data_IF_326916115378
#
_entry.id   IF_326916115378
#
_cell.length_a   1.000
_cell.length_b   1.000
_cell.length_c   1.000
_cell.angle_alpha   90.00
_cell.angle_beta   90.00
_cell.angle_gamma   90.00
#
_symmetry.space_group_name_H-M   'P 1'
#
loop_
_entity.id
_entity.type
_entity.pdbx_description
1 polymer ?
#
# COMPACT_ATOMS: atom_id res chain seq x y z
N UNK A 1 46.21 4.16 19.84
CA UNK A 1 44.87 5.14 20.47
C UNK A 1 44.39 6.39 19.37
N UNK A 2 45.48 6.56 18.35
CA UNK A 2 44.97 8.01 16.96
C UNK A 2 43.79 7.26 16.13
N UNK A 3 44.13 6.07 15.72
CA UNK A 3 42.82 5.64 15.05
C UNK A 3 41.49 5.55 15.34
N UNK A 4 41.05 5.62 16.99
CA UNK A 4 39.97 5.48 17.05
C UNK A 4 39.38 6.91 17.27
N UNK A 5 40.11 7.92 17.19
CA UNK A 5 39.72 9.18 17.10
C UNK A 5 39.67 9.52 15.74
N UNK A 6 40.01 9.23 14.95
CA UNK A 6 39.94 9.31 13.35
C UNK A 6 38.45 9.09 12.77
N UNK A 7 37.82 7.32 13.25
CA UNK A 7 36.93 7.39 13.14
C UNK A 7 35.50 8.06 13.87
N UNK A 8 35.56 8.33 14.78
CA UNK A 8 35.06 9.02 15.34
C UNK A 8 34.56 10.59 15.15
N UNK A 9 35.93 11.03 14.62
CA UNK A 9 36.05 12.48 14.06
C UNK A 9 34.62 12.52 12.69
N UNK A 10 35.32 11.40 11.51
CA UNK A 10 34.94 10.99 10.56
C UNK A 10 32.76 11.00 10.64
N UNK A 11 32.57 9.83 11.65
CA UNK A 11 31.77 9.75 11.88
C UNK A 11 30.38 10.82 12.35
N UNK A 12 31.00 11.91 13.24
CA UNK A 12 30.40 13.00 12.95
C UNK A 12 30.43 14.35 12.42
N UNK A 13 31.45 13.97 11.63
CA UNK A 13 31.81 15.02 10.22
C UNK A 13 30.71 14.90 8.98
N UNK A 14 30.57 13.50 9.12
CA UNK A 14 29.43 13.06 8.23
C UNK A 14 28.41 13.27 8.78
N UNK A 15 27.90 12.97 10.01
CA UNK A 15 26.70 13.49 10.48
C UNK A 15 26.37 14.97 10.48
N UNK A 16 27.11 15.56 10.87
CA UNK A 16 27.55 16.98 10.21
C UNK A 16 27.02 17.76 9.08
N UNK A 17 27.57 16.97 8.00
CA UNK A 17 27.16 17.44 6.70
C UNK A 17 25.83 16.80 6.47
N UNK A 18 25.09 15.93 7.00
CA UNK A 18 24.03 15.70 6.57
C UNK A 18 22.88 16.76 7.29
N UNK A 19 23.26 17.32 8.01
CA UNK A 19 22.76 18.31 8.79
C UNK A 19 22.19 19.92 8.44
N UNK A 20 22.83 20.03 7.07
CA UNK A 20 22.57 21.10 5.94
C UNK A 20 21.44 20.90 5.21
N UNK A 21 20.93 20.22 5.01
CA UNK A 21 19.26 19.94 4.34
C UNK A 21 18.25 20.06 5.45
N UNK A 22 17.25 20.60 5.37
CA UNK A 22 16.10 20.37 6.52
C UNK A 22 15.52 19.06 6.93
N UNK A 23 15.65 18.39 6.22
CA UNK A 23 15.72 16.83 6.19
C UNK A 23 15.72 15.90 7.90
N UNK A 24 14.97 16.26 8.43
CA UNK A 24 15.38 15.61 9.98
C UNK A 24 15.31 14.08 9.32
N UNK A 25 16.67 13.44 9.47
CA UNK A 25 16.77 12.15 8.98
C UNK A 25 16.57 11.53 10.04
N UNK A 26 16.13 10.81 10.19
CA UNK A 26 15.63 9.75 11.28
C UNK A 26 16.40 8.73 11.04
N UNK A 27 16.92 7.99 12.72
CA UNK A 27 18.23 7.40 13.07
C UNK A 27 18.02 6.12 11.96
N UNK A 28 16.71 5.72 11.77
CA UNK A 28 16.57 4.36 10.86
C UNK A 28 17.07 5.16 9.22
N UNK A 29 16.62 6.31 9.26
CA UNK A 29 16.87 6.25 7.67
C UNK A 29 18.31 6.73 7.15
N UNK A 30 19.32 6.42 8.27
CA UNK A 30 20.42 6.58 7.87
C UNK A 30 21.20 4.90 8.29
N UNK A 31 20.30 3.99 8.83
CA UNK A 31 20.54 3.12 8.87
C UNK A 31 20.34 2.16 7.35
N UNK A 32 19.33 2.45 7.36
CA UNK A 32 18.92 1.93 5.83
C UNK A 32 19.36 2.97 4.65
N UNK A 33 20.38 2.14 4.11
CA UNK A 33 21.13 2.81 2.64
C UNK A 33 20.02 2.67 1.73
N UNK A 34 19.14 3.09 1.83
CA UNK A 34 18.06 3.23 0.94
C UNK A 34 17.70 4.65 -0.09
N UNK A 35 17.47 4.86 -0.76
CA UNK A 35 17.25 6.02 -1.41
C UNK A 35 16.26 7.02 -0.54
N UNK A 36 16.67 8.25 -0.51
CA UNK A 36 15.98 9.30 0.09
C UNK A 36 14.50 9.18 -0.34
N UNK A 37 13.49 9.55 0.34
CA UNK A 37 11.82 9.82 0.38
C UNK A 37 11.66 10.58 -0.58
N UNK A 38 12.81 12.10 -0.40
CA UNK A 38 12.43 12.69 -1.79
C UNK A 38 13.17 12.22 -3.49
N UNK A 39 13.86 11.23 -3.62
CA UNK A 39 14.36 10.37 -4.10
C UNK A 39 13.19 9.84 -4.73
N UNK A 40 12.90 8.91 -3.62
CA UNK A 40 11.18 7.81 -4.43
C UNK A 40 10.14 8.52 -4.41
N UNK A 41 9.93 10.10 -3.60
CA UNK A 41 8.59 10.83 -4.35
C UNK A 41 9.02 11.72 -5.45
N UNK A 42 10.43 11.92 -6.07
CA UNK A 42 10.05 12.42 -7.05
C UNK A 42 10.25 11.25 -8.47
N UNK A 43 10.73 10.06 -8.46
CA UNK A 43 10.85 9.26 -9.71
C UNK A 43 9.05 8.60 -9.26
N UNK A 44 8.40 8.67 -8.36
CA UNK A 44 7.04 8.21 -8.68
C UNK A 44 6.08 9.27 -8.85
N UNK A 45 6.77 10.32 -8.90
CA UNK A 45 5.73 11.86 -9.22
C UNK A 45 5.87 11.50 -10.88
N UNK A 46 7.53 11.49 -11.26
CA UNK A 46 8.02 11.48 -12.62
C UNK A 46 6.75 10.21 -13.18
N UNK A 47 6.56 8.58 -12.64
CA UNK A 47 6.03 7.48 -13.43
C UNK A 47 4.47 7.97 -13.39
N UNK A 48 4.13 8.88 -12.44
CA UNK A 48 2.61 9.35 -12.20
C UNK A 48 2.01 10.19 -13.68
N UNK A 49 2.99 11.04 -13.80
CA UNK A 49 2.99 12.13 -14.85
C UNK A 49 3.08 11.42 -16.52
N UNK A 50 3.72 10.10 -16.31
CA UNK A 50 3.76 9.40 -17.46
C UNK A 50 2.89 8.34 -17.66
N UNK A 51 1.93 8.02 -16.95
CA UNK A 51 1.09 7.18 -16.91
C UNK A 51 0.03 7.15 -16.65
N UNK A 52 -0.81 8.45 -16.67
CA UNK A 52 -1.78 8.99 -16.01
C UNK A 52 -2.51 8.26 -14.57
N UNK A 53 -1.95 8.11 -14.11
CA UNK A 53 -2.01 7.76 -12.52
C UNK A 53 -3.53 6.90 -12.45
N UNK A 54 -4.69 7.31 -12.90
CA UNK A 54 -5.64 6.58 -12.90
C UNK A 54 -5.30 5.25 -13.22
N UNK A 55 -5.21 4.13 -12.38
CA UNK A 55 -4.88 3.08 -12.39
C UNK A 55 -6.22 2.29 -12.16
N UNK A 56 -6.38 2.54 -14.15
CA UNK A 56 -7.98 2.31 -14.42
C UNK A 56 -8.65 0.89 -13.65
N UNK A 57 -8.50 0.46 -13.05
CA UNK A 57 -9.61 -1.23 -12.58
C UNK A 57 -10.13 -1.10 -13.82
N UNK A 58 -9.90 -2.16 -14.78
CA UNK A 58 -10.91 -2.78 -15.86
C UNK A 58 -12.38 -2.04 -15.82
N UNK A 59 -12.62 -1.42 -16.49
CA UNK A 59 -14.05 -0.47 -16.90
C UNK A 59 -14.85 -2.18 -16.98
N UNK A 60 -14.75 -2.72 -17.16
CA UNK A 60 -15.94 -4.32 -17.20
C UNK A 60 -15.76 -4.53 -15.75
N UNK A 61 -14.48 -4.74 -15.36
CA UNK A 61 -14.73 -4.97 -13.68
C UNK A 61 -15.78 -4.10 -12.67
N UNK A 62 -15.58 -3.27 -13.15
CA UNK A 62 -16.37 -1.87 -12.30
C UNK A 62 -17.63 -1.69 -11.94
N UNK A 63 -18.12 -1.79 -13.60
CA UNK A 63 -19.74 -2.02 -14.07
C UNK A 63 -20.48 -2.58 -13.14
N UNK A 64 -20.44 -3.85 -13.02
CA UNK A 64 -21.18 -5.16 -12.35
C UNK A 64 -21.14 -5.30 -10.96
N UNK A 65 -19.85 -4.75 -10.25
CA UNK A 65 -19.99 -5.02 -8.90
C UNK A 65 -20.21 -4.21 -8.08
N UNK A 66 -20.04 -2.93 -8.51
CA UNK A 66 -20.05 -1.81 -7.81
C UNK A 66 -21.67 -0.89 -7.49
N UNK A 67 -22.76 -1.59 -8.15
CA UNK A 67 -24.08 -1.27 -8.11
C UNK A 67 -24.41 -2.25 -7.21
N UNK A 68 -23.83 -3.41 -6.56
CA UNK A 68 -24.36 -4.55 -5.57
C UNK A 68 -23.12 -4.19 -4.27
N UNK A 69 -22.50 -2.94 -4.57
CA UNK A 69 -21.16 -3.76 -3.09
C UNK A 69 -20.43 -4.37 -4.00
N UNK A 70 -19.24 -4.15 -3.03
CA UNK A 70 -17.93 -4.65 -3.19
C UNK A 70 -16.71 -4.98 -2.17
N UNK A 71 -16.12 -5.81 -2.02
CA UNK A 71 -15.22 -5.98 -0.82
C UNK A 71 -13.35 -5.65 -1.22
N UNK A 72 -12.63 -5.32 0.12
CA UNK A 72 -11.25 -5.42 -0.47
C UNK A 72 -10.72 -5.78 1.09
N UNK A 73 -9.45 -6.43 0.46
CA UNK A 73 -8.75 -6.99 1.80
C UNK A 73 -6.92 -6.07 1.82
N UNK A 74 -6.74 -5.84 3.03
CA UNK A 74 -6.21 -5.52 3.42
C UNK A 74 -5.16 -6.07 4.36
N UNK A 75 -3.52 -6.06 3.73
CA UNK A 75 -2.44 -6.47 5.21
C UNK A 75 -1.62 -6.31 5.06
N UNK A 76 -0.84 -6.50 6.08
CA UNK A 76 0.17 -5.26 6.77
C UNK A 76 1.75 -6.31 7.14
N UNK A 77 2.39 -5.80 7.07
CA UNK A 77 4.38 -6.15 7.56
C UNK A 77 4.13 -8.05 7.16
N UNK A 78 4.50 -8.42 5.94
CA UNK A 78 4.05 -9.65 5.77
C UNK A 78 5.62 -10.36 5.87
N UNK A 79 7.02 -9.24 5.41
CA UNK A 79 8.18 -10.00 5.74
C UNK A 79 8.78 -11.30 5.07
N UNK A 80 8.28 -11.44 3.72
CA UNK A 80 8.24 -12.61 2.98
C UNK A 80 9.73 -12.48 2.39
N UNK A 81 10.02 -13.84 2.89
CA UNK A 81 11.35 -14.33 2.63
C UNK A 81 11.31 -15.75 1.21
N UNK A 82 12.08 -16.78 1.75
CA UNK A 82 11.77 -17.80 0.97
C UNK A 82 10.07 -18.68 1.32
N UNK A 83 9.69 -18.34 2.02
CA UNK A 83 8.08 -18.89 2.37
C UNK A 83 7.15 -17.67 2.08
N UNK A 84 6.07 -17.69 1.15
CA UNK A 84 5.21 -17.12 0.61
C UNK A 84 3.74 -17.64 1.14
N UNK A 85 3.94 -18.14 2.20
CA UNK A 85 2.64 -19.31 2.31
C UNK A 85 1.51 -18.65 2.70
N UNK A 86 1.80 -17.33 3.40
CA UNK A 86 0.65 -16.29 3.79
C UNK A 86 0.42 -15.36 2.94
N UNK A 87 1.37 -14.77 2.02
CA UNK A 87 1.01 -13.80 0.61
C UNK A 87 0.13 -14.63 -0.22
N UNK A 88 0.59 -16.27 -0.17
CA UNK A 88 -0.65 -17.32 -1.50
C UNK A 88 -1.84 -17.07 -0.61
N UNK A 89 -2.09 -17.27 0.93
CA UNK A 89 -3.60 -17.60 1.79
C UNK A 89 -3.82 -15.97 1.42
N UNK A 90 -3.33 -14.64 1.66
CA UNK A 90 -4.24 -13.72 1.39
C UNK A 90 -4.50 -13.90 -0.21
N UNK A 91 -3.81 -13.63 -1.09
CA UNK A 91 -4.73 -13.93 -2.60
C UNK A 91 -5.60 -14.81 -2.79
N UNK A 92 -5.62 -15.64 -2.01
CA UNK A 92 -6.42 -17.18 -2.61
C UNK A 92 -7.52 -17.09 -1.67
N UNK A 93 -7.38 -16.62 -0.27
CA UNK A 93 -8.69 -15.23 0.96
C UNK A 93 -9.59 -14.69 -0.43
N UNK A 94 -9.16 -13.51 -1.03
CA UNK A 94 -9.84 -12.28 -2.05
C UNK A 94 -10.20 -13.10 -3.46
N UNK A 95 -9.45 -13.96 -3.66
CA UNK A 95 -10.14 -14.57 -4.74
C UNK A 95 -11.58 -15.74 -4.99
N UNK A 96 -11.20 -16.15 -3.37
CA UNK A 96 -12.13 -17.06 -3.07
C UNK A 96 -13.40 -16.30 -2.51
N UNK A 97 -13.52 -15.52 -2.28
CA UNK A 97 -14.38 -14.23 -1.84
C UNK A 97 -14.48 -13.02 -2.55
N UNK A 98 -14.27 -12.98 -4.07
CA UNK A 98 -14.32 -12.24 -5.28
C UNK A 98 -13.81 -11.15 -4.85
N UNK A 99 -12.93 -10.76 -3.74
CA UNK A 99 -12.66 -8.85 -3.43
C UNK A 99 -11.83 -8.50 -4.52
N UNK A 100 -12.33 -6.96 -4.96
CA UNK A 100 -12.07 -6.16 -5.86
C UNK A 100 -10.42 -5.71 -5.43
N UNK A 101 -9.97 -5.37 -4.55
CA UNK A 101 -8.41 -5.19 -4.47
C UNK A 101 -7.71 -5.92 -3.54
N UNK A 102 -6.63 -5.84 -3.61
CA UNK A 102 -5.70 -6.28 -2.29
C UNK A 102 -4.43 -5.67 -2.38
N UNK A 103 -5.09 -4.90 -0.98
CA UNK A 103 -4.11 -3.62 -0.44
C UNK A 103 -2.85 -4.27 0.91
N UNK A 104 -2.08 -3.72 0.62
CA UNK A 104 -0.59 -4.23 1.68
C UNK A 104 0.17 -2.90 2.46
N UNK A 105 0.07 -2.80 3.40
CA UNK A 105 0.46 -1.24 4.46
C UNK A 105 2.17 -1.40 4.43
N UNK A 106 2.87 -2.70 3.36
CA UNK A 106 4.42 -2.19 3.43
C UNK A 106 5.00 -3.40 4.13
N UNK A 107 6.08 -3.50 4.45
CA UNK A 107 7.32 -4.33 4.79
C UNK A 107 6.79 -5.34 4.51
N UNK A 108 6.75 -5.91 3.23
CA UNK A 108 6.23 -6.94 2.19
C UNK A 108 7.53 -7.88 2.32
N UNK A 109 8.40 -7.52 1.96
CA UNK A 109 9.52 -8.22 1.55
C UNK A 109 10.58 -8.23 2.66
N UNK A 110 11.63 -9.24 3.69
CA UNK A 110 12.39 -9.28 4.90
C UNK A 110 13.48 -8.78 4.09
N UNK A 111 14.07 -7.90 4.19
CA UNK A 111 15.76 -7.33 3.92
C UNK A 111 16.80 -7.71 2.83
N UNK A 112 16.15 -8.62 1.74
CA UNK A 112 17.07 -8.86 0.85
C UNK A 112 16.47 -9.36 -0.50
N UNK A 113 17.32 -8.37 -1.29
CA UNK A 113 16.01 -8.44 -3.01
C UNK A 113 16.13 -9.61 -3.56
N UNK A 114 16.63 -10.77 -3.41
CA UNK A 114 15.89 -11.85 -3.86
C UNK A 114 14.83 -12.31 -3.24
N UNK A 115 14.29 -12.02 -2.04
CA UNK A 115 12.64 -11.92 -1.60
C UNK A 115 11.76 -11.69 -2.44
N UNK A 116 12.06 -10.42 -3.04
CA UNK A 116 11.29 -9.71 -3.63
C UNK A 116 11.09 -10.28 -5.46
N UNK A 117 12.56 -11.62 -5.85
CA UNK A 117 12.16 -12.67 -7.28
C UNK A 117 11.09 -13.78 -6.14
N UNK A 118 10.89 -13.64 -5.35
CA UNK A 118 9.82 -15.21 -4.83
C UNK A 118 8.52 -14.29 -4.92
N UNK A 119 8.44 -12.64 -4.28
CA UNK A 119 7.55 -12.14 -4.40
C UNK A 119 6.49 -11.89 -5.80
N UNK A 120 7.20 -11.94 -6.68
CA UNK A 120 7.19 -11.06 -7.76
C UNK A 120 6.32 -12.97 -8.66
N UNK A 121 7.50 -14.30 -8.32
CA UNK A 121 6.84 -15.35 -8.69
C UNK A 121 5.33 -15.86 -8.00
N UNK A 122 5.14 -15.63 -6.50
CA UNK A 122 3.72 -15.42 -5.83
C UNK A 122 2.74 -14.39 -6.40
N UNK A 123 3.38 -13.15 -6.93
CA UNK A 123 1.84 -11.99 -7.83
C UNK A 123 1.65 -12.67 -9.66
N UNK A 124 2.83 -13.32 -10.18
CA UNK A 124 2.70 -14.05 -11.10
C UNK A 124 1.40 -15.34 -10.87
N UNK A 125 1.65 -16.44 -10.09
CA UNK A 125 0.49 -17.31 -9.85
C UNK A 125 -0.86 -17.13 -9.13
N UNK A 126 -0.64 -15.59 -8.53
CA UNK A 126 -2.01 -15.05 -8.39
C UNK A 126 -2.56 -14.83 -9.91
N UNK A 127 -2.17 -13.89 -10.62
CA UNK A 127 -2.09 -13.72 -12.04
C UNK A 127 -2.87 -14.54 -12.74
N UNK A 128 -2.46 -15.85 -12.77
CA UNK A 128 -2.83 -16.84 -13.43
C UNK A 128 -4.20 -17.06 -12.85
N UNK A 129 -4.41 -17.19 -11.53
CA UNK A 129 -5.63 -17.78 -10.49
C UNK A 129 -6.35 -16.71 -10.88
N UNK A 130 -5.78 -15.45 -11.06
CA UNK A 130 -7.14 -14.75 -11.39
C UNK A 130 -7.65 -14.21 -12.77
N UNK A 131 -7.14 -14.75 -13.79
CA UNK A 131 -7.36 -14.95 -14.92
C UNK A 131 -8.39 -15.76 -15.40
N UNK A 132 -7.54 -17.34 -14.70
CA UNK A 132 -8.53 -18.45 -14.97
C UNK A 132 -9.88 -18.33 -14.14
N UNK A 133 -10.16 -17.33 -13.40
CA UNK A 133 -11.56 -16.86 -12.45
C UNK A 133 -12.22 -15.50 -13.31
N UNK A 134 -11.75 -15.12 -14.02
CA UNK A 134 -12.10 -14.13 -14.52
C UNK A 134 -12.50 -13.85 -16.03
N UNK A 135 -11.92 -14.28 -16.52
CA UNK A 135 -11.39 -14.06 -17.95
C UNK A 135 -11.75 -15.78 -18.70
N UNK A 136 -12.08 -15.68 -19.72
CA UNK A 136 -12.21 -16.56 -21.39
C UNK A 136 -11.65 -16.21 -22.49
N UNK A 137 -10.92 -17.03 -23.24
CA UNK A 137 -10.40 -16.74 -24.39
C UNK A 137 -11.22 -17.24 -25.57
N UNK A 138 -11.70 -16.07 -26.17
CA UNK A 138 -12.28 -15.84 -27.57
C UNK A 138 -11.51 -16.24 -28.52
N UNK A 139 -12.05 -17.18 -29.60
CA UNK A 139 -11.05 -17.51 -30.53
C UNK A 139 -11.38 -16.46 -32.07
N UNK A 140 -12.46 -15.42 -32.05
CA UNK A 140 -13.29 -14.81 -32.73
C UNK A 140 -11.72 -13.70 -33.04
N UNK A 141 -11.37 -12.70 -31.89
CA UNK A 141 -10.47 -11.86 -31.59
C UNK A 141 -8.99 -12.23 -31.21
N UNK A 142 -8.87 -13.49 -30.90
CA UNK A 142 -7.74 -13.82 -30.25
C UNK A 142 -7.40 -13.21 -28.84
N UNK A 143 -8.53 -13.12 -28.09
CA UNK A 143 -8.40 -11.97 -26.49
C UNK A 143 -9.07 -12.52 -26.08
N UNK A 144 -8.63 -12.29 -24.19
CA UNK A 144 -9.57 -13.03 -23.21
C UNK A 144 -10.33 -11.57 -22.73
N UNK A 145 -11.56 -12.68 -22.54
CA UNK A 145 -12.80 -11.41 -22.10
C UNK A 145 -13.58 -11.64 -20.90
N UNK A 146 -14.07 -10.74 -20.41
CA UNK A 146 -14.40 -10.76 -18.68
C UNK A 146 -15.66 -11.70 -18.81
N UNK A 147 -15.63 -13.13 -18.02
CA UNK A 147 -16.69 -13.54 -18.17
C UNK A 147 -17.90 -12.74 -17.62
N UNK A 148 -18.82 -13.06 -18.02
CA UNK A 148 -20.26 -12.46 -17.64
C UNK A 148 -20.54 -11.14 -17.56
N UNK A 149 -19.73 -10.56 -18.89
CA UNK A 149 -19.76 -8.93 -19.01
C UNK A 149 -20.10 -8.78 -20.38
N UNK A 150 -21.14 -8.85 -21.35
CA UNK A 150 -21.55 -8.51 -22.48
C UNK A 150 -21.03 -7.48 -22.90
N UNK A 151 -20.13 -7.90 -24.11
CA UNK A 151 -19.16 -7.27 -24.81
C UNK A 151 -18.03 -6.34 -23.94
N UNK A 152 -17.53 -7.20 -23.42
CA UNK A 152 -16.01 -7.05 -22.44
C UNK A 152 -14.90 -6.57 -23.64
N UNK A 153 -14.24 -5.55 -23.21
CA UNK A 153 -13.03 -5.07 -24.34
C UNK A 153 -11.71 -6.31 -23.94
N UNK A 154 -11.87 -7.04 -25.28
CA UNK A 154 -10.81 -8.00 -25.56
C UNK A 154 -9.31 -8.08 -24.92
N UNK A 155 -8.37 -8.67 -24.13
CA UNK A 155 -7.19 -7.83 -23.99
C UNK A 155 -6.32 -9.00 -23.96
N UNK A 156 -4.92 -8.28 -24.33
CA UNK A 156 -3.68 -9.45 -24.21
C UNK A 156 -3.65 -10.13 -22.94
N UNK A 157 -3.04 -11.01 -23.03
CA UNK A 157 -2.62 -12.07 -21.85
C UNK A 157 -1.57 -11.02 -20.42
N UNK A 158 -0.82 -10.69 -21.43
CA UNK A 158 -0.15 -9.58 -20.57
C UNK A 158 -0.13 -8.07 -20.12
N UNK A 159 -1.79 -7.67 -20.88
CA UNK A 159 -2.42 -6.34 -20.55
C UNK A 159 -3.25 -6.78 -18.87
N UNK A 160 -3.19 -8.19 -18.56
CA UNK A 160 -4.21 -7.89 -17.35
C UNK A 160 -3.05 -8.21 -16.05
N UNK A 161 -3.51 -7.71 -14.73
CA UNK A 161 -2.74 -7.44 -13.85
C UNK A 161 -3.29 -7.63 -12.40
N UNK A 162 -3.45 -8.54 -11.54
CA UNK A 162 -3.90 -8.96 -10.35
C UNK A 162 -3.62 -7.57 -9.28
N UNK A 163 -5.14 -7.51 -9.48
CA UNK A 163 -5.28 -6.09 -8.44
C UNK A 163 -4.62 -5.79 -7.08
N UNK A 164 -3.26 -6.20 -7.01
CA UNK A 164 -2.16 -5.65 -5.83
C UNK A 164 -1.72 -4.22 -5.58
N UNK A 165 -2.03 -4.08 -4.70
CA UNK A 165 -1.42 -2.11 -4.00
C UNK A 165 -1.25 -2.22 -2.91
N UNK A 166 0.12 -2.52 -3.03
CA UNK A 166 1.08 -2.28 -1.63
C UNK A 166 1.75 -0.22 -1.31
N UNK A 167 1.78 -0.34 -0.21
CA UNK A 167 2.26 1.05 0.11
C UNK A 167 4.13 0.73 0.46
N UNK A 168 4.85 1.17 0.54
CA UNK A 168 6.16 0.70 0.66
C UNK A 168 6.48 1.28 1.77
N UNK A 169 7.47 0.05 2.63
CA UNK A 169 7.50 -0.40 4.00
C UNK A 169 9.04 0.20 4.51
N UNK A 170 9.88 0.38 5.74
CA UNK A 170 10.66 0.41 6.42
C UNK A 170 11.99 -0.58 5.58
N UNK A 171 11.47 -1.79 5.73
CA UNK A 171 12.28 -2.96 5.55
C UNK A 171 12.35 -3.05 3.95
N UNK A 172 11.33 -3.08 3.00
CA UNK A 172 11.50 -2.70 2.02
C UNK A 172 12.48 -1.66 1.42
N UNK A 173 13.00 -0.98 1.63
CA UNK A 173 14.24 -0.05 1.48
C UNK A 173 15.44 -0.31 2.09
N UNK A 174 15.79 -1.40 2.86
CA UNK A 174 17.06 -2.18 2.96
C UNK A 174 17.32 -2.84 2.06
N UNK A 175 18.78 -3.24 1.96
CA UNK A 175 19.49 -3.76 1.00
C UNK A 175 19.37 -3.00 -0.37
N UNK A 176 19.36 -1.81 -0.67
CA UNK A 176 18.97 -1.44 -1.68
C UNK A 176 17.67 -2.18 -2.35
N UNK A 177 16.38 -2.43 -1.33
CA UNK A 177 15.47 -3.00 -1.78
C UNK A 177 14.45 -2.22 -2.86
N UNK A 178 14.62 -0.96 -2.38
CA UNK A 178 14.00 0.16 -3.26
C UNK A 178 13.74 0.14 -4.62
N UNK A 179 15.04 -0.21 -5.31
CA UNK A 179 15.02 -0.79 -7.00
C UNK A 179 14.33 -1.84 -7.11
N UNK A 180 14.29 -2.99 -6.74
CA UNK A 180 13.10 -4.03 -6.46
C UNK A 180 11.81 -3.62 -6.67
N UNK A 181 11.83 -2.99 -5.59
CA UNK A 181 10.37 -2.90 -5.28
C UNK A 181 9.94 -1.93 -6.13
N UNK A 182 10.19 -0.60 -6.77
CA UNK A 182 9.82 0.00 -8.08
C UNK A 182 9.59 -0.49 -8.69
N UNK A 183 10.97 -2.08 -9.36
CA UNK A 183 10.59 -2.34 -10.73
C UNK A 183 9.06 -3.02 -10.68
N UNK A 184 8.62 -3.46 -9.59
CA UNK A 184 7.82 -4.33 -9.44
C UNK A 184 6.63 -3.11 -9.27
N UNK A 185 6.68 -2.51 -8.67
CA UNK A 185 5.29 -1.50 -8.34
C UNK A 185 5.13 -0.30 -8.88
N UNK A 186 6.47 0.22 -9.43
CA UNK A 186 6.32 1.73 -9.83
C UNK A 186 6.10 2.78 -8.78
N UNK A 187 5.05 3.35 -8.59
CA UNK A 187 5.03 4.18 -7.35
C UNK A 187 5.02 3.77 -6.22
N UNK A 188 5.09 4.78 -4.97
CA UNK A 188 5.19 5.16 -4.08
C UNK A 188 4.13 5.25 -3.57
N UNK A 189 3.56 6.33 -3.87
CA UNK A 189 2.58 7.06 -3.40
C UNK A 189 1.79 7.31 -4.83
N UNK A 190 0.38 7.09 -4.95
CA UNK A 190 -0.84 7.10 -6.01
C UNK A 190 -2.16 7.16 -5.32
N UNK A 191 -3.46 6.87 -6.21
CA UNK A 191 -4.33 6.65 -6.19
C UNK A 191 -4.90 6.07 -6.76
N UNK A 192 -6.12 5.33 -6.55
CA UNK A 192 -6.76 4.97 -7.56
C UNK A 192 -8.87 5.40 -7.26
N UNK A 193 -9.37 5.50 -8.06
CA UNK A 193 -10.92 5.15 -7.96
C UNK A 193 -11.61 4.14 -8.31
N UNK A 194 -12.40 3.85 -7.75
CA UNK A 194 -13.51 3.11 -7.71
C UNK A 194 -14.53 2.88 -7.81
N UNK A 195 -15.07 3.17 -9.35
CA UNK A 195 -16.46 3.47 -9.55
C UNK A 195 -18.04 2.69 -9.14
N UNK A 196 -18.46 3.81 -8.24
CA UNK A 196 -19.60 3.15 -7.39
C UNK A 196 -20.99 3.25 -7.91
N UNK A 197 -21.56 4.09 -8.75
CA UNK A 197 -22.28 4.57 -9.19
C UNK A 197 -22.65 5.91 -9.89
N UNK A 198 -23.87 6.28 -10.03
CA UNK A 198 -23.99 8.16 -10.32
C UNK A 198 -24.62 8.59 -9.22
N UNK A 199 -24.60 9.91 -8.86
CA UNK A 199 -25.13 10.72 -8.16
C UNK A 199 -26.78 11.00 -8.71
N UNK A 200 -27.61 11.61 -7.99
CA UNK A 200 -28.82 12.21 -7.89
C UNK A 200 -28.54 12.88 -9.89
N UNK A 201 -27.67 13.55 -9.68
CA UNK A 201 -27.49 14.50 -10.69
C UNK A 201 -27.09 14.10 -12.11
N UNK A 202 -26.49 12.62 -12.01
CA UNK A 202 -25.90 11.50 -13.45
C UNK A 202 -24.54 11.82 -13.50
N UNK A 203 -23.87 12.46 -12.36
CA UNK A 203 -22.47 12.94 -12.27
C UNK A 203 -21.63 11.24 -11.22
N UNK A 204 -21.08 10.86 -11.90
CA UNK A 204 -20.03 9.10 -11.53
C UNK A 204 -19.48 9.60 -10.69
N UNK A 205 -19.81 8.45 -9.56
CA UNK A 205 -19.20 9.02 -7.97
C UNK A 205 -18.59 7.69 -7.94
N UNK A 206 -17.24 7.72 -6.98
CA UNK A 206 -16.49 6.62 -6.95
C UNK A 206 -16.16 6.60 -5.19
N UNK A 207 -15.46 5.65 -4.71
CA UNK A 207 -14.80 5.44 -3.66
C UNK A 207 -12.94 5.95 -4.02
N UNK A 208 -12.53 6.69 -3.31
CA UNK A 208 -11.23 7.21 -3.19
C UNK A 208 -10.36 6.54 -2.46
N UNK A 209 -8.87 5.67 -2.82
CA UNK A 209 -7.92 5.28 -2.37
C UNK A 209 -6.78 5.85 -2.52
N UNK A 210 -6.17 6.52 -1.12
CA UNK A 210 -4.93 7.32 -1.77
C UNK A 210 -3.60 6.63 -0.67
N UNK A 211 -2.54 5.77 -1.35
CA UNK A 211 -1.58 5.26 -0.85
C UNK A 211 -0.68 6.56 -0.76
N UNK A 212 -0.28 6.81 0.23
CA UNK A 212 1.44 7.42 0.75
C UNK A 212 2.45 6.76 1.02
N UNK A 213 3.79 7.36 0.57
CA UNK A 213 4.93 7.05 1.07
C UNK A 213 5.43 7.76 2.27
N UNK A 214 5.29 6.46 3.61
CA UNK A 214 5.59 6.74 4.86
C UNK A 214 6.88 5.84 5.38
N UNK A 215 7.43 5.29 4.52
CA UNK A 215 8.38 4.12 5.14
C UNK A 215 9.57 4.42 5.81
N UNK A 216 10.28 6.12 5.74
CA UNK A 216 11.06 6.65 6.17
C UNK A 216 10.53 7.34 7.40
N UNK A 217 8.82 7.26 8.36
CA UNK A 217 8.63 7.84 9.00
C UNK A 217 8.74 8.98 9.03
N UNK A 218 8.55 10.04 7.90
CA UNK A 218 8.36 11.54 7.12
C UNK A 218 7.78 11.03 5.86
N UNK A 219 7.19 12.04 5.37
CA UNK A 219 6.44 12.17 3.85
C UNK A 219 7.45 12.88 3.05
N UNK A 220 8.42 13.54 3.56
CA UNK A 220 9.69 14.91 2.77
C UNK A 220 8.95 16.12 2.67
N UNK A 221 9.80 16.46 2.37
CA UNK A 221 9.18 17.96 1.48
C UNK A 221 8.55 17.98 0.16
N UNK A 222 9.08 16.83 -0.70
CA UNK A 222 8.63 17.02 -1.92
C UNK A 222 6.85 16.42 -1.90
N UNK A 223 6.94 15.41 -1.15
CA UNK A 223 5.39 14.31 -0.89
C UNK A 223 4.61 15.57 -0.35
N UNK A 224 4.94 16.54 0.87
CA UNK A 224 4.30 17.83 0.95
C UNK A 224 4.11 18.62 0.31
N UNK A 225 4.40 18.97 -0.49
CA UNK A 225 4.53 19.94 -1.63
C UNK A 225 3.07 19.30 -2.83
N UNK A 226 4.07 18.30 -3.18
CA UNK A 226 2.36 17.59 -3.83
C UNK A 226 1.12 17.12 -3.44
N UNK A 227 1.11 17.15 -1.98
CA UNK A 227 0.15 17.06 -1.62
C UNK A 227 -0.78 18.30 -1.16
N UNK A 228 -0.08 19.65 -1.08
CA UNK A 228 -0.91 21.18 -1.54
C UNK A 228 -1.40 21.28 -2.25
N UNK A 229 -0.36 21.00 -3.58
CA UNK A 229 -1.00 21.20 -4.33
C UNK A 229 -1.98 20.42 -5.33
N UNK A 230 -2.73 19.58 -4.74
CA UNK A 230 -3.58 18.69 -4.68
C UNK A 230 -3.67 17.29 -5.75
N UNK A 231 -2.25 16.75 -5.65
CA UNK A 231 -1.95 15.67 -6.82
C UNK A 231 -2.74 14.80 -6.37
N UNK A 232 -3.26 14.41 -5.23
CA UNK A 232 -3.91 13.29 -4.91
C UNK A 232 -5.33 13.36 -4.08
N UNK A 233 -5.80 15.08 -4.72
CA UNK A 233 -7.16 14.84 -4.35
C UNK A 233 -8.19 14.48 -5.40
N UNK A 234 -7.50 13.80 -6.41
CA UNK A 234 -8.42 13.63 -7.34
C UNK A 234 -9.40 14.72 -7.98
N UNK A 235 -10.13 14.06 -9.17
CA UNK A 235 -11.64 15.19 -9.82
C UNK A 235 -12.52 14.62 -9.56
N UNK A 236 -12.86 13.58 -8.89
CA UNK A 236 -14.19 12.65 -9.00
C UNK A 236 -15.30 13.29 -7.67
N UNK A 237 -16.28 13.20 -7.60
CA UNK A 237 -17.17 12.89 -6.43
C UNK A 237 -17.36 11.97 -5.62
N UNK A 238 -16.96 11.65 -4.15
CA UNK A 238 -16.62 10.61 -3.69
C UNK A 238 -17.42 10.21 -2.34
N UNK A 239 -17.33 9.24 -2.66
CA UNK A 239 -19.06 8.94 -1.39
C UNK A 239 -17.56 8.39 -0.06
N UNK A 240 -16.73 7.85 -0.39
CA UNK A 240 -15.44 7.30 0.96
C UNK A 240 -14.66 7.65 0.12
N UNK A 241 -13.35 7.53 1.44
CA UNK A 241 -12.03 8.05 1.05
C UNK A 241 -11.52 7.02 1.33
N UNK A 242 -10.48 6.00 1.56
CA UNK A 242 -9.41 5.29 2.11
C UNK A 242 -8.33 5.83 1.91
N UNK A 243 -7.38 5.97 3.25
CA UNK A 243 -5.92 5.74 3.18
C UNK A 243 -4.98 5.35 3.57
N UNK A 244 -4.11 4.76 2.75
CA UNK A 244 -2.98 3.64 3.28
C UNK A 244 -1.67 4.35 3.30
N UNK A 245 -1.12 4.24 4.90
CA UNK A 245 -0.01 4.61 5.30
C UNK A 245 0.69 3.38 5.60
N UNK A 246 1.67 2.96 5.71
CA UNK A 246 3.03 2.29 6.35
C UNK A 246 2.68 2.91 8.19
N UNK A 247 3.70 3.70 8.58
CA UNK A 247 3.39 4.59 9.68
C UNK A 247 2.59 4.87 9.71
N UNK A 248 2.70 4.74 11.26
CA UNK A 248 1.13 5.64 12.32
C UNK A 248 1.29 6.21 12.60
N UNK A 249 0.76 7.64 12.36
CA UNK A 249 1.12 9.19 13.13
C UNK A 249 0.76 8.74 14.57
N UNK A 250 0.36 8.12 15.28
CA UNK A 250 -0.20 7.89 16.63
C UNK A 250 0.78 6.91 17.44
N UNK A 251 1.81 6.34 16.80
CA UNK A 251 2.70 5.89 17.66
C UNK A 251 2.96 6.10 18.97
N UNK A 252 2.90 5.28 19.82
CA UNK A 252 2.62 4.75 21.20
C UNK A 252 4.23 5.00 21.95
N UNK A 253 3.91 5.84 22.88
CA UNK A 253 5.58 6.59 23.14
C UNK A 253 6.77 5.03 23.53
N UNK A 254 5.91 4.17 24.04
CA UNK A 254 6.97 2.68 23.73
C UNK A 254 8.08 2.71 22.60
N UNK A 255 7.37 2.78 21.85
CA UNK A 255 8.74 2.91 20.34
C UNK A 255 9.04 4.17 20.18
N UNK A 256 10.75 4.24 21.16
CA UNK A 256 11.08 5.25 20.90
C UNK A 256 12.72 4.98 19.83
N UNK A 257 12.08 3.99 19.30
CA UNK A 257 13.15 3.57 18.04
C UNK A 257 12.65 3.46 16.97
N UNK A 258 11.04 3.67 16.67
CA UNK A 258 10.99 3.49 15.53
C UNK A 258 10.31 4.44 14.84
N UNK A 259 10.17 4.25 13.30
CA UNK A 259 10.13 5.75 12.75
C UNK A 259 8.96 6.17 13.28
N UNK A 260 8.90 7.62 13.42
CA UNK A 260 8.06 8.63 14.26
C UNK A 260 7.61 9.84 13.79
N UNK A 261 6.52 10.07 12.49
CA UNK A 261 6.47 11.21 12.37
C UNK A 261 7.09 12.35 13.13
N UNK A 262 7.44 12.98 12.33
CA UNK A 262 7.99 14.44 12.97
C UNK A 262 6.47 15.44 13.09
N UNK A 263 6.36 16.00 14.66
CA UNK A 263 5.24 16.92 15.14
C UNK A 263 4.29 17.12 13.77
N UNK A 264 4.89 18.42 12.91
CA UNK A 264 4.72 19.06 12.07
C UNK A 264 3.91 18.22 10.92
N UNK A 265 4.16 17.38 10.48
CA UNK A 265 3.50 16.46 9.26
C UNK A 265 2.85 15.71 9.68
N UNK A 266 2.62 15.26 10.69
CA UNK A 266 1.69 14.50 11.61
C UNK A 266 0.50 15.46 11.92
N UNK A 267 0.25 17.06 12.12
CA UNK A 267 -0.34 17.51 12.17
C UNK A 267 -0.90 18.10 10.38
N UNK A 268 -0.18 18.07 9.57
CA UNK A 268 -0.41 18.26 8.20
C UNK A 268 -0.94 17.13 7.97
N UNK A 269 -0.50 15.51 8.18
CA UNK A 269 -1.99 14.72 7.62
C UNK A 269 -3.57 14.79 8.49
N UNK A 270 -3.25 14.90 9.48
CA UNK A 270 -4.64 15.30 10.39
C UNK A 270 -5.48 15.85 8.99
N UNK A 271 -4.74 17.21 9.09
CA UNK A 271 -5.65 18.27 8.26
C UNK A 271 -6.21 17.71 7.00
N UNK A 272 -5.01 17.11 5.84
CA UNK A 272 -5.32 16.72 4.67
C UNK A 272 -6.22 15.18 5.39
N UNK A 273 -6.50 14.46 5.73
CA UNK A 273 -7.28 13.33 6.48
C UNK A 273 -8.93 13.94 6.04
N UNK A 274 -8.82 15.35 6.75
CA UNK A 274 -10.16 16.15 7.15
C UNK A 274 -10.73 17.41 5.80
N UNK A 275 -9.94 17.46 4.92
CA UNK A 275 -9.65 17.78 3.42
C UNK A 275 -10.45 16.71 2.33
N UNK A 276 -9.59 15.86 2.82
CA UNK A 276 -10.81 14.71 1.82
C UNK A 276 -11.50 13.61 2.46
N UNK A 277 -11.88 14.11 3.43
CA UNK A 277 -13.13 13.52 4.06
C UNK A 277 -12.92 12.10 4.14
N UNK A 278 -11.72 11.37 4.86
CA UNK A 278 -11.52 10.54 4.74
C UNK A 278 -12.06 9.90 6.06
N UNK A 279 -12.58 8.35 5.17
CA UNK A 279 -13.30 7.20 6.13
C UNK A 279 -12.49 6.23 7.09
N UNK A 280 -11.69 5.92 6.48
CA UNK A 280 -10.42 4.96 7.04
C UNK A 280 -8.70 5.27 6.71
N UNK A 281 -8.26 5.53 7.87
CA UNK A 281 -6.94 5.49 7.39
C UNK A 281 -5.96 4.20 8.00
N UNK A 282 -5.99 3.11 6.93
CA UNK A 282 -4.74 2.01 7.41
C UNK A 282 -3.66 2.33 7.44
N UNK A 283 -3.26 1.64 8.76
CA UNK A 283 -1.53 1.92 9.39
C UNK A 283 -1.10 0.20 9.55
N UNK A 284 0.24 -0.02 9.02
CA UNK A 284 1.21 -1.28 9.70
C UNK A 284 2.52 -0.77 10.66
N UNK A 285 3.44 -1.05 10.22
CA UNK A 285 4.71 -1.00 10.89
C UNK A 285 4.95 -1.35 12.46
N UNK A 286 3.38 -1.23 13.33
CA UNK A 286 3.97 -1.44 14.73
C UNK A 286 3.83 -3.13 15.11
N UNK A 287 2.90 -3.90 14.03
CA UNK A 287 2.49 -5.44 14.14
C UNK A 287 1.55 -5.94 15.85
N UNK A 288 0.95 -4.60 15.60
CA UNK A 288 0.07 -4.99 17.01
C UNK A 288 -1.67 -4.30 16.66
N UNK A 289 -2.37 -4.78 16.64
CA UNK A 289 -3.34 -4.49 16.58
C UNK A 289 -4.04 -3.03 17.18
N UNK A 290 -4.64 -1.91 16.37
CA UNK A 290 -4.98 -0.94 17.94
C UNK A 290 -5.89 -0.16 16.58
N UNK A 291 -6.78 0.62 17.14
CA UNK A 291 -7.99 1.05 16.78
C UNK A 291 -8.11 2.61 16.98
N UNK A 292 -8.57 3.94 16.62
CA UNK A 292 -8.96 4.79 17.03
C UNK A 292 -9.71 5.64 16.23
N UNK A 293 -10.43 6.38 16.69
CA UNK A 293 -11.52 7.32 16.01
C UNK A 293 -11.04 8.46 16.18
N UNK A 294 -10.87 9.60 15.84
CA UNK A 294 -10.33 11.48 15.60
C UNK A 294 -10.66 11.90 14.85
N UNK A 295 -11.80 12.74 15.26
CA UNK A 295 -12.16 13.91 14.14
C UNK A 295 -13.22 13.50 13.36
N UNK A 296 -14.05 12.29 13.51
CA UNK A 296 -14.88 11.35 12.58
C UNK A 296 -13.98 10.54 11.65
N UNK A 297 -12.75 10.34 11.58
CA UNK A 297 -11.99 9.77 10.68
C UNK A 297 -11.37 8.12 11.90
N UNK A 298 -11.58 6.85 10.92
CA UNK A 298 -11.30 6.12 11.70
C UNK A 298 -10.11 5.66 11.34
N UNK A 299 -8.98 5.38 12.36
CA UNK A 299 -7.36 4.80 12.22
C UNK A 299 -7.41 3.52 12.83
N UNK A 300 -6.64 2.15 11.41
CA UNK A 300 -6.62 1.39 11.79
C UNK A 300 -5.76 0.52 11.65
N UNK A 301 -4.63 0.24 13.20
CA UNK A 301 -3.50 -0.13 12.56
C UNK A 301 -3.43 -1.96 12.78
N UNK A 302 -2.95 -2.21 11.72
CA UNK A 302 -3.12 -3.87 11.42
C UNK A 302 -1.82 -4.27 12.01
N UNK A 303 -1.91 -5.40 12.70
CA UNK A 303 -0.70 -6.89 12.68
C UNK A 303 -0.39 -7.34 11.70
N UNK A 304 1.14 -7.42 12.15
CA UNK A 304 1.51 -7.96 11.10
C UNK A 304 1.07 -9.81 10.68
N UNK A 305 1.27 -10.01 9.53
CA UNK A 305 1.20 -11.10 8.40
C UNK A 305 2.53 -11.91 8.79
N UNK A 306 3.45 -11.55 9.37
CA UNK A 306 4.34 -12.29 9.53
C UNK A 306 4.48 -13.28 11.09
N UNK A 307 4.54 -14.28 11.17
CA UNK A 307 4.63 -15.64 12.42
C UNK A 307 6.00 -15.19 13.40
N UNK A 308 6.51 -14.48 12.45
CA UNK A 308 7.87 -14.17 13.30
C UNK A 308 7.85 -12.73 14.15
N UNK A 309 6.70 -12.15 14.12
CA UNK A 309 6.84 -10.53 14.44
C UNK A 309 5.61 -10.37 14.95
N UNK A 310 4.31 -11.20 14.27
CA UNK A 310 3.18 -11.03 15.42
C UNK A 310 3.04 -11.73 17.46
N UNK A 311 2.81 -10.42 17.97
CA UNK A 311 2.76 -11.37 19.40
C UNK A 311 1.60 -12.11 19.28
N UNK A 312 0.54 -12.43 18.49
CA UNK A 312 -0.58 -12.73 19.23
C UNK A 312 -0.60 -14.28 18.21
N UNK A 313 -0.89 -15.18 18.19
CA UNK A 313 -1.20 -16.24 17.59
C UNK A 313 -2.28 -16.42 16.50
N UNK A 314 -2.55 -15.52 16.23
CA UNK A 314 -4.02 -15.33 15.34
C UNK A 314 -3.69 -14.02 14.08
N UNK A 315 -2.74 -14.07 13.93
CA UNK A 315 -2.28 -13.47 12.64
C UNK A 315 -3.77 -12.92 11.73
N UNK A 316 -3.76 -12.00 11.03
CA UNK A 316 -5.40 -11.46 10.73
C UNK A 316 -5.15 -10.31 9.48
N UNK A 317 -6.12 -10.64 8.70
CA UNK A 317 -6.21 -9.85 7.18
C UNK A 317 -7.30 -8.94 8.14
N UNK A 318 -7.72 -7.92 7.13
CA UNK A 318 -8.80 -6.86 7.21
C UNK A 318 -9.30 -7.44 5.75
N UNK A 319 -10.81 -7.95 5.91
CA UNK A 319 -11.75 -7.41 4.20
C UNK A 319 -12.42 -6.08 5.09
N UNK A 320 -12.99 -5.40 4.16
CA UNK A 320 -13.39 -4.26 4.11
C UNK A 320 -14.77 -4.17 2.94
N UNK A 321 -15.42 -4.92 3.70
CA UNK A 321 -16.83 -5.06 2.76
C UNK A 321 -17.76 -3.84 2.84
N UNK A 322 -18.14 -3.26 1.45
CA UNK A 322 -18.82 -1.71 1.07
C UNK A 322 -20.50 -2.21 0.59
N UNK A 323 -21.25 -1.68 1.16
CA UNK A 323 -22.22 -2.11 0.25
C UNK A 323 -22.56 -0.88 -0.59
N UNK A 324 -24.05 -1.39 -0.95
CA UNK A 324 -24.34 -0.21 -2.69
C UNK A 324 -24.55 0.83 -1.99
N UNK A 325 -24.97 1.14 -0.94
CA UNK A 325 -25.20 2.78 -0.58
C UNK A 325 -24.11 3.37 0.28
N UNK A 326 -22.99 2.66 0.75
CA UNK A 326 -21.01 3.03 0.77
C UNK A 326 -21.27 2.41 2.46
N UNK A 327 -22.17 2.24 2.94
CA UNK A 327 -21.74 1.52 4.51
C UNK A 327 -21.14 0.40 4.70
N UNK A 328 -20.12 0.60 5.47
CA UNK A 328 -18.66 -0.21 5.18
C UNK A 328 -19.04 -1.53 6.64
N UNK A 329 -18.63 -2.29 6.69
CA UNK A 329 -18.31 -3.44 7.41
C UNK A 329 -16.66 -3.63 7.99
N UNK A 330 -16.17 -4.01 8.62
CA UNK A 330 -14.96 -4.38 8.97
C UNK A 330 -14.85 -5.56 9.53
N UNK A 331 -14.26 -6.68 8.69
CA UNK A 331 -13.35 -8.12 9.00
C UNK A 331 -12.77 -8.43 10.05
N UNK A 332 -12.75 -8.94 10.45
CA UNK A 332 -11.19 -9.68 10.65
C UNK A 332 -10.97 -11.02 10.17
N UNK A 333 -10.47 -11.03 8.90
CA UNK A 333 -10.13 -12.44 8.67
C UNK A 333 -8.94 -13.45 9.33
N UNK A 334 -9.01 -14.60 10.37
CA UNK A 334 -7.90 -14.75 9.73
C UNK A 334 -6.99 -15.71 8.93
N UNK A 335 -5.67 -15.95 8.98
CA UNK A 335 -4.83 -16.91 8.47
C UNK A 335 -4.92 -18.01 9.29
N UNK A 336 -4.80 -18.98 8.82
CA UNK A 336 -4.58 -20.19 8.68
C UNK A 336 -3.34 -21.35 8.62
N UNK A 337 -2.65 -20.14 7.83
CA UNK A 337 -1.21 -20.96 7.24
C UNK A 337 -0.20 -21.11 8.21
N UNK A 338 0.10 -22.27 8.72
CA UNK A 338 1.66 -21.94 9.43
C UNK A 338 2.94 -22.44 8.87
N UNK A 339 3.98 -21.20 9.07
CA UNK A 339 5.19 -21.95 8.20
C UNK A 339 6.03 -23.32 8.70
N UNK A 340 6.39 -24.10 8.30
CA UNK A 340 6.92 -25.25 7.92
C UNK A 340 8.04 -24.73 9.09
N UNK A 341 7.99 -25.78 10.34
CA UNK A 341 9.78 -25.80 11.56
C UNK A 341 11.06 -25.91 10.98
N UNK A 342 11.45 -25.06 11.01
CA UNK A 342 12.83 -25.28 9.99
C UNK A 342 13.80 -26.55 11.34
#
# INVERSE_FOLDING_TARGET
MKAKYIFLAAFAAAVALTQTSCEKVSPQGVLMAGTAVEDRVDMSYQYYQQNNFEYKLDDDINLSMADEGYSFIVGADSHVTTDLGRMREMFQIGLDNDDLLYCHLGDIADTKPEYYIHLQNCIGEATYNYIEKYYEYHEDDEKLHRKGVPNSVGRDYDDIRFPFFPVVGNHDLTHNGWGMWSNIFGSSFYTIDVPVGYDENGYRVYDHFIFLDTASGTLGRLQVDLIERGVLDGQGHYRNTFVFSHTNIFLPQSFQFASTFPREEAYFLLKQFDKWNATIVFCGHVHKWDERLYNMVYFLTLDSMSERNSPDPGDYLVRVNIDKDGAIDIEKVHMSYVAPKK
#
